data_IF_902332777571
#
_entry.id   IF_902332777571
#
_cell.length_a   1.000
_cell.length_b   1.000
_cell.length_c   1.000
_cell.angle_alpha   90.00
_cell.angle_beta   90.00
_cell.angle_gamma   90.00
#
_symmetry.space_group_name_H-M   'P 1'
#
loop_
_entity.id
_entity.type
_entity.pdbx_description
1 polymer ?
#
# COMPACT_ATOMS: atom_id res chain seq x y z
N UNK A 1 4.12 -15.90 29.04
CA UNK A 1 4.34 -15.44 28.11
C UNK A 1 5.75 -15.87 27.33
N UNK A 2 5.56 -16.24 25.85
CA UNK A 2 6.84 -16.99 25.44
C UNK A 2 7.47 -15.61 24.77
N UNK A 3 8.15 -14.96 25.02
CA UNK A 3 9.35 -14.17 24.53
C UNK A 3 9.73 -14.85 23.13
N UNK A 4 9.25 -14.53 21.87
CA UNK A 4 9.55 -14.98 20.82
C UNK A 4 10.95 -13.97 20.15
N UNK A 5 12.20 -14.86 20.41
CA UNK A 5 13.42 -13.87 19.64
C UNK A 5 13.33 -14.07 18.55
N UNK A 6 13.09 -13.19 17.65
CA UNK A 6 13.28 -12.54 16.36
C UNK A 6 14.55 -13.21 15.70
N UNK A 7 15.12 -14.11 14.76
CA UNK A 7 16.58 -13.60 14.56
C UNK A 7 16.35 -13.56 13.11
N UNK A 8 17.70 -12.79 12.73
CA UNK A 8 18.19 -11.96 11.63
C UNK A 8 17.29 -12.78 10.37
N UNK A 9 17.55 -14.34 10.27
CA UNK A 9 17.37 -15.62 9.33
C UNK A 9 15.46 -15.09 9.50
N UNK A 10 15.24 -14.69 10.17
CA UNK A 10 13.43 -14.95 10.34
C UNK A 10 12.88 -13.49 9.38
N UNK A 11 13.77 -12.43 9.77
CA UNK A 11 13.51 -11.25 9.04
C UNK A 11 13.67 -11.06 7.45
N UNK A 12 14.50 -11.57 7.26
CA UNK A 12 15.00 -11.83 5.82
C UNK A 12 14.24 -12.43 5.03
N UNK A 13 13.33 -14.01 5.46
CA UNK A 13 12.60 -14.98 5.50
C UNK A 13 11.00 -13.72 5.29
N UNK A 14 10.96 -12.63 5.93
CA UNK A 14 9.52 -12.29 5.75
C UNK A 14 9.86 -11.01 4.43
N UNK A 15 10.40 -10.43 4.69
CA UNK A 15 11.01 -9.48 3.32
C UNK A 15 11.14 -10.34 2.36
N UNK A 16 12.16 -11.15 2.15
CA UNK A 16 11.31 -12.03 0.81
C UNK A 16 10.12 -12.49 0.57
N UNK A 17 9.62 -13.07 1.40
CA UNK A 17 8.28 -13.54 0.96
C UNK A 17 7.33 -12.66 0.70
N UNK A 18 7.18 -11.32 1.35
CA UNK A 18 6.59 -9.99 0.79
C UNK A 18 6.98 -9.49 -0.66
N UNK A 19 8.27 -9.81 -1.03
CA UNK A 19 8.65 -9.56 -2.07
C UNK A 19 8.53 -10.53 -3.13
N UNK A 20 8.54 -12.05 -3.02
CA UNK A 20 7.86 -12.23 -3.85
C UNK A 20 6.03 -12.51 -4.06
N UNK A 21 5.78 -12.35 -3.15
CA UNK A 21 4.36 -11.40 -3.20
C UNK A 21 3.79 -10.68 -3.89
N UNK A 22 4.84 -9.55 -3.71
CA UNK A 22 4.54 -8.68 -4.86
C UNK A 22 4.74 -8.64 -6.05
N UNK A 23 6.26 -9.20 -6.55
CA UNK A 23 6.58 -9.48 -7.86
C UNK A 23 5.31 -10.77 -8.63
N UNK A 24 4.98 -11.60 -7.65
CA UNK A 24 3.75 -12.79 -8.23
C UNK A 24 2.27 -12.14 -8.49
N UNK A 25 2.23 -11.45 -8.13
CA UNK A 25 0.75 -11.03 -7.59
C UNK A 25 0.20 -9.77 -7.99
N UNK A 26 1.11 -8.99 -8.52
CA UNK A 26 0.61 -7.41 -9.09
C UNK A 26 -0.04 -7.62 -10.66
N UNK A 27 -1.28 -8.08 -11.14
CA UNK A 27 -1.73 -7.90 -12.72
C UNK A 27 -1.54 -6.39 -12.54
N UNK A 28 -0.54 -5.93 -13.06
CA UNK A 28 -0.47 -4.50 -13.55
C UNK A 28 -1.53 -4.23 -14.33
N UNK A 29 -2.30 -2.89 -13.67
CA UNK A 29 -3.33 -2.40 -14.24
C UNK A 29 -2.51 -2.03 -15.76
N UNK A 30 -3.75 -1.96 -16.92
CA UNK A 30 -3.08 -1.41 -18.42
C UNK A 30 -2.30 0.10 -17.83
N UNK A 31 -1.73 0.33 -17.30
CA UNK A 31 -1.28 1.74 -17.26
C UNK A 31 -0.31 2.87 -18.32
N UNK A 32 -0.79 3.52 -19.10
CA UNK A 32 0.07 4.75 -20.25
C UNK A 32 1.64 4.28 -19.92
N UNK A 33 2.38 4.03 -20.89
CA UNK A 33 3.62 3.61 -20.59
C UNK A 33 4.72 4.02 -19.93
N UNK A 34 4.12 5.89 -19.94
CA UNK A 34 5.25 6.74 -19.72
C UNK A 34 4.95 6.47 -17.86
N UNK A 35 3.61 6.20 -16.97
CA UNK A 35 3.33 5.59 -15.85
C UNK A 35 4.33 4.92 -16.02
N UNK A 36 3.99 3.68 -16.38
CA UNK A 36 4.64 2.29 -15.83
C UNK A 36 6.28 2.24 -15.79
N UNK A 37 6.65 3.08 -16.85
CA UNK A 37 7.82 3.75 -17.18
C UNK A 37 8.91 3.74 -15.04
N UNK A 38 7.88 4.79 -15.59
CA UNK A 38 8.39 5.72 -14.14
C UNK A 38 8.39 5.10 -12.72
N UNK A 39 7.35 4.78 -12.55
CA UNK A 39 7.14 3.32 -11.44
C UNK A 39 7.76 2.45 -11.61
N UNK A 40 8.17 1.90 -12.76
CA UNK A 40 9.25 0.96 -12.35
C UNK A 40 10.82 1.49 -11.80
N UNK A 41 11.13 2.56 -12.22
CA UNK A 41 12.27 3.09 -11.47
C UNK A 41 11.71 3.37 -10.05
N UNK A 42 11.06 3.39 -9.75
CA UNK A 42 10.34 4.28 -7.89
C UNK A 42 11.07 2.29 -7.66
N UNK A 43 10.02 1.72 -7.76
CA UNK A 43 10.41 0.17 -7.77
C UNK A 43 11.44 -0.20 -7.36
N UNK A 44 12.25 -0.13 -8.43
CA UNK A 44 13.77 -0.66 -8.23
C UNK A 44 14.25 -0.11 -7.61
N UNK A 45 14.48 1.29 -7.07
CA UNK A 45 15.05 2.06 -6.25
C UNK A 45 14.47 1.59 -4.75
N UNK A 46 13.33 1.08 -4.95
CA UNK A 46 13.06 1.07 -3.42
C UNK A 46 13.36 -0.55 -2.93
N UNK A 47 13.33 -1.83 -3.93
CA UNK A 47 14.05 -2.89 -3.92
C UNK A 47 15.42 -2.65 -3.46
N UNK A 48 16.51 -2.29 -4.15
CA UNK A 48 17.81 -1.73 -3.73
C UNK A 48 17.50 -0.94 -2.33
N UNK A 49 16.76 -0.65 -1.90
CA UNK A 49 16.92 -0.02 -0.35
C UNK A 49 16.49 -1.22 0.65
N UNK A 50 15.30 -1.99 0.15
CA UNK A 50 14.80 -3.03 1.39
C UNK A 50 16.08 -3.89 0.98
N UNK A 51 17.13 -4.40 0.78
CA UNK A 51 18.06 -4.96 0.60
C UNK A 51 19.10 -4.59 1.46
N UNK A 52 18.97 -2.93 1.89
CA UNK A 52 20.22 -2.44 2.53
C UNK A 52 19.71 -2.17 3.86
N UNK A 53 18.47 -1.92 3.90
CA UNK A 53 17.69 -1.61 5.21
C UNK A 53 17.46 -2.83 5.99
N UNK A 54 17.26 -3.07 7.29
CA UNK A 54 16.84 -3.38 8.39
C UNK A 54 15.41 -3.54 8.42
N UNK A 55 14.58 -4.70 9.12
CA UNK A 55 13.60 -4.52 9.84
C UNK A 55 14.08 -3.39 11.37
N UNK A 56 13.19 -2.66 11.90
CA UNK A 56 13.76 -2.01 13.21
C UNK A 56 13.50 -2.97 14.17
N UNK A 57 14.25 -2.60 15.45
CA UNK A 57 13.92 -3.37 16.20
C UNK A 57 13.41 -2.54 17.51
N UNK A 58 13.53 -2.93 18.99
CA UNK A 58 13.12 -2.30 20.18
C UNK A 58 14.62 -2.33 20.79
N UNK A 59 15.64 -2.08 19.88
CA UNK A 59 16.78 -1.61 19.95
C UNK A 59 17.14 0.15 19.10
N UNK A 60 16.32 0.13 18.05
CA UNK A 60 16.45 1.33 17.69
C UNK A 60 15.69 2.30 18.46
N UNK A 61 15.63 3.84 18.50
CA UNK A 61 15.41 4.46 19.78
C UNK A 61 14.32 5.37 19.30
N UNK A 62 13.55 5.24 18.20
CA UNK A 62 12.39 5.44 17.77
C UNK A 62 11.34 4.06 17.87
N UNK A 63 11.41 3.09 17.82
CA UNK A 63 11.22 1.79 18.07
C UNK A 63 11.27 1.08 19.33
N UNK A 64 11.77 1.56 20.15
CA UNK A 64 11.88 0.78 21.57
C UNK A 64 10.90 0.50 22.21
N UNK A 65 9.79 1.46 22.07
CA UNK A 65 7.94 0.60 22.63
C UNK A 65 7.61 -0.17 21.55
N UNK A 66 7.70 -0.50 20.48
CA UNK A 66 6.92 -0.70 19.01
C UNK A 66 7.80 -2.19 19.20
N UNK A 67 6.95 -3.57 19.62
CA UNK A 67 7.11 -4.91 18.85
C UNK A 67 6.40 -5.43 17.52
N UNK A 68 7.68 -4.90 16.31
CA UNK A 68 7.32 -6.22 15.62
C UNK A 68 7.31 -7.58 15.40
N UNK A 69 7.28 -8.25 16.87
CA UNK A 69 7.24 -9.84 16.64
C UNK A 69 6.35 -9.93 16.21
N UNK A 70 4.74 -9.80 16.80
CA UNK A 70 4.27 -10.48 16.30
C UNK A 70 3.75 -10.00 14.62
N UNK A 71 4.34 -9.25 14.37
CA UNK A 71 3.69 -9.08 13.05
C UNK A 71 4.73 -9.33 11.78
N UNK A 72 5.81 -10.12 12.06
CA UNK A 72 6.91 -10.93 11.68
C UNK A 72 6.84 -12.34 11.43
N UNK A 73 5.90 -12.91 12.91
CA UNK A 73 5.52 -14.37 12.85
C UNK A 73 4.26 -14.58 12.15
N UNK A 74 3.88 -13.72 10.91
CA UNK A 74 2.77 -13.69 10.37
C UNK A 74 2.93 -13.78 8.87
N UNK A 75 2.49 -14.92 8.62
CA UNK A 75 2.65 -15.10 6.85
C UNK A 75 1.27 -13.49 5.67
N UNK A 76 1.50 -13.07 5.69
CA UNK A 76 0.85 -12.42 4.80
C UNK A 76 0.34 -12.90 3.60
N UNK A 77 -0.55 -12.48 2.93
CA UNK A 77 -0.86 -13.20 1.23
C UNK A 77 -1.89 -12.10 0.72
N UNK A 78 -1.82 -11.87 -0.50
CA UNK A 78 -2.23 -11.12 -1.45
C UNK A 78 -3.83 -11.32 -1.08
N UNK A 79 -4.85 -10.33 -0.91
CA UNK A 79 -6.19 -10.51 -0.97
C UNK A 79 -6.68 -10.45 -2.09
N UNK A 80 -7.37 -11.75 -2.27
CA UNK A 80 -8.29 -11.77 -3.96
C UNK A 80 -9.14 -11.15 -3.37
N UNK A 81 -9.47 -10.18 -4.50
CA UNK A 81 -10.92 -9.36 -5.33
C UNK A 81 -12.17 -10.36 -5.05
N UNK A 82 -12.71 -9.52 -4.10
CA UNK A 82 -14.15 -9.91 -4.01
C UNK A 82 -15.07 -8.73 -3.90
N UNK A 83 -16.24 -9.57 -4.54
CA UNK A 83 -17.10 -8.43 -5.21
C UNK A 83 -17.94 -7.95 -3.96
N UNK A 84 -18.80 -7.00 -3.38
CA UNK A 84 -19.44 -6.80 -1.95
C UNK A 84 -20.39 -5.90 -3.11
N UNK A 85 -21.96 -6.16 -2.33
CA UNK A 85 -22.72 -5.09 -2.69
C UNK A 85 -23.31 -4.50 -2.09
N UNK A 86 -23.78 -3.14 -2.42
CA UNK A 86 -24.34 -2.15 -1.35
C UNK A 86 -24.56 -2.41 -0.29
N UNK A 87 -25.31 -3.60 0.14
CA UNK A 87 -26.41 -3.89 1.15
C UNK A 87 -25.65 -4.33 2.16
N UNK A 88 -24.41 -5.06 1.93
CA UNK A 88 -23.43 -5.54 2.78
C UNK A 88 -22.75 -4.53 3.56
N UNK A 89 -22.15 -3.36 2.89
CA UNK A 89 -22.15 -2.07 3.82
C UNK A 89 -22.88 -1.32 4.57
N UNK A 90 -24.24 -1.42 4.04
CA UNK A 90 -25.28 -0.67 4.65
C UNK A 90 -25.24 -0.32 6.21
N UNK A 91 -24.84 -1.08 7.01
CA UNK A 91 -24.47 -0.92 8.20
C UNK A 91 -23.76 -0.46 9.29
N UNK A 92 -22.51 -0.16 8.27
CA UNK A 92 -21.83 0.44 8.25
C UNK A 92 -21.58 1.81 7.42
N UNK A 93 -22.31 2.32 7.05
CA UNK A 93 -22.04 3.75 6.51
C UNK A 93 -23.13 4.35 7.85
N UNK A 94 -22.42 5.71 8.14
CA UNK A 94 -22.91 6.83 8.44
C UNK A 94 -23.62 7.65 7.94
N UNK A 95 -24.54 7.83 8.59
CA UNK A 95 -25.09 9.31 7.54
C UNK A 95 -24.85 9.95 7.46
N UNK A 96 -23.36 10.88 7.80
CA UNK A 96 -22.71 11.99 7.97
C UNK A 96 -21.82 11.63 6.90
N UNK A 97 -21.31 10.81 6.37
CA UNK A 97 -20.32 10.44 5.00
C UNK A 97 -21.60 10.28 3.64
N UNK A 98 -22.67 10.64 3.30
CA UNK A 98 -23.49 10.55 2.31
C UNK A 98 -22.89 11.28 1.29
N UNK A 99 -22.54 10.81 0.02
CA UNK A 99 -21.57 11.80 -0.90
C UNK A 99 -20.77 12.02 -0.92
N UNK A 100 -20.10 11.50 0.28
CA UNK A 100 -18.25 11.82 0.55
C UNK A 100 -17.83 10.80 1.56
N UNK A 101 -17.98 9.33 0.36
CA UNK A 101 -17.45 8.12 1.46
C UNK A 101 -16.46 7.29 0.05
N UNK A 102 -15.55 6.95 0.93
CA UNK A 102 -14.66 6.00 -0.23
C UNK A 102 -14.69 4.79 0.50
N UNK A 103 -14.80 3.70 -0.32
CA UNK A 103 -14.69 2.48 0.05
C UNK A 103 -13.40 1.47 -0.67
N UNK A 104 -12.68 0.69 0.62
CA UNK A 104 -12.26 -0.26 0.04
C UNK A 104 -12.54 -1.09 0.50
N UNK A 105 -12.29 -2.64 -0.04
CA UNK A 105 -12.65 -4.17 0.07
C UNK A 105 -11.19 -4.99 -0.15
N UNK A 106 -10.64 -5.46 0.79
CA UNK A 106 -9.34 -5.92 1.09
C UNK A 106 -8.28 -4.83 0.48
N UNK A 107 -8.14 -3.95 1.11
CA UNK A 107 -7.36 -2.63 0.50
C UNK A 107 -7.44 -2.25 -0.98
N UNK A 108 -8.35 -3.39 -1.95
CA UNK A 108 -8.83 -2.97 -3.08
C UNK A 108 -10.00 -1.24 -3.16
N UNK A 109 -9.51 -0.42 -3.91
CA UNK A 109 -10.76 0.46 -4.29
C UNK A 109 -11.93 0.00 -5.09
N UNK A 110 -12.68 0.32 -4.38
CA UNK A 110 -14.45 -0.12 -4.42
C UNK A 110 -15.35 1.14 -5.06
N UNK A 111 -15.01 1.82 -6.43
CA UNK A 111 -16.04 2.94 -6.75
C UNK A 111 -17.15 2.33 -7.21
N UNK A 112 -17.94 1.18 -7.02
CA UNK A 112 -19.37 1.12 -7.14
C UNK A 112 -20.02 1.29 -5.84
N UNK A 113 -19.33 0.67 -4.53
CA UNK A 113 -19.50 1.10 -3.05
C UNK A 113 -18.86 2.56 -2.45
N UNK A 114 -18.32 3.25 -3.26
CA UNK A 114 -18.09 4.51 -2.99
C UNK A 114 -19.37 5.62 -3.28
N UNK A 115 -18.76 6.79 -2.54
CA UNK A 115 -19.88 7.92 -2.91
C UNK A 115 -18.92 9.52 -2.95
N UNK A 116 -18.66 10.03 -4.32
CA UNK A 116 -17.84 10.95 -4.11
C UNK A 116 -18.98 11.97 -4.93
N UNK A 117 -19.75 11.67 -4.85
CA UNK A 117 -20.45 12.83 -6.20
C UNK A 117 -20.38 14.72 -5.54
N UNK A 118 -20.06 14.91 -4.21
CA UNK A 118 -19.89 16.73 -4.48
C UNK A 118 -18.07 16.75 -4.20
N UNK A 119 -17.35 16.09 -4.88
CA UNK A 119 -16.20 16.49 -4.55
C UNK A 119 -15.75 17.80 -5.23
N UNK A 120 -15.12 18.65 -5.09
CA UNK A 120 -14.68 19.93 -5.76
C UNK A 120 -14.11 20.06 -6.79
N UNK A 121 -13.91 20.56 -7.70
CA UNK A 121 -13.37 20.38 -9.13
C UNK A 121 -12.09 20.50 -8.93
N UNK A 122 -11.42 19.73 -9.65
CA UNK A 122 -9.67 20.16 -9.67
C UNK A 122 -9.10 18.61 -8.51
N UNK A 123 -9.95 18.04 -7.77
CA UNK A 123 -9.78 16.40 -7.08
C UNK A 123 -9.97 15.52 -7.93
N UNK A 124 -9.02 14.53 -7.95
CA UNK A 124 -9.45 12.90 -8.52
C UNK A 124 -9.33 12.15 -7.45
N UNK A 125 -10.06 11.15 -7.29
CA UNK A 125 -10.03 9.75 -6.78
C UNK A 125 -10.49 9.04 -7.48
N UNK A 126 -9.56 8.20 -7.19
CA UNK A 126 -9.39 6.81 -8.41
C UNK A 126 -8.00 6.08 -8.04
N UNK A 127 -7.99 4.96 -9.24
CA UNK A 127 -6.87 4.02 -9.29
C UNK A 127 -5.82 4.83 -10.13
N UNK A 128 -4.93 4.73 -9.88
CA UNK A 128 -3.89 5.46 -10.71
C UNK A 128 -3.85 5.00 -12.15
N UNK A 129 -3.89 4.29 -12.30
CA UNK A 129 -4.47 3.27 -14.02
C UNK A 129 -5.30 4.29 -14.47
N UNK A 130 -6.78 4.95 -13.78
CA UNK A 130 -7.64 5.63 -13.95
C UNK A 130 -7.05 7.30 -13.69
N UNK A 131 -6.21 7.42 -13.89
CA UNK A 131 -5.48 8.77 -13.69
C UNK A 131 -5.85 9.42 -14.90
N UNK A 132 -6.39 10.84 -14.98
CA UNK A 132 -6.96 12.12 -15.80
C UNK A 132 -5.49 12.22 -16.15
N UNK A 133 -5.15 12.93 -17.53
CA UNK A 133 -4.16 13.19 -18.30
C UNK A 133 -3.63 14.26 -18.24
N UNK A 134 -4.54 15.42 -17.75
CA UNK A 134 -3.91 16.71 -17.37
C UNK A 134 -3.16 16.56 -15.60
N UNK A 135 -3.27 15.07 -14.76
CA UNK A 135 -2.42 15.32 -13.76
C UNK A 135 -1.30 14.08 -13.94
N UNK A 136 -1.45 13.46 -15.17
CA UNK A 136 0.01 12.48 -15.39
C UNK A 136 1.13 13.12 -15.18
N UNK A 137 1.49 14.55 -15.87
CA UNK A 137 2.35 15.04 -16.18
C UNK A 137 3.43 15.80 -14.74
N UNK A 138 2.53 15.76 -14.08
CA UNK A 138 2.91 16.19 -12.77
C UNK A 138 3.12 14.40 -11.32
N UNK A 139 2.76 13.74 -11.97
CA UNK A 139 3.03 12.80 -10.99
C UNK A 139 4.83 12.33 -10.98
N UNK A 140 5.37 12.75 -11.25
CA UNK A 140 6.70 12.26 -11.02
C UNK A 140 7.14 12.93 -10.27
N UNK A 141 6.90 14.38 -10.06
CA UNK A 141 7.08 15.11 -8.23
C UNK A 141 6.56 15.30 -7.32
N UNK A 142 5.80 14.18 -7.43
CA UNK A 142 5.15 13.92 -6.28
C UNK A 142 5.76 12.17 -5.81
N UNK A 143 5.75 11.11 -6.90
CA UNK A 143 6.21 9.90 -6.31
C UNK A 143 7.47 9.90 -5.79
N UNK A 144 8.63 10.94 -6.47
CA UNK A 144 9.75 10.99 -6.37
C UNK A 144 10.45 11.20 -4.43
N UNK A 145 9.41 12.15 -4.19
CA UNK A 145 10.08 12.97 -3.28
C UNK A 145 10.08 11.81 -2.11
N UNK A 146 9.89 10.44 -1.67
CA UNK A 146 10.36 10.27 -0.94
C UNK A 146 11.58 9.70 -0.50
N UNK A 147 12.59 10.66 -0.07
CA UNK A 147 14.33 10.54 0.07
C UNK A 147 14.23 9.81 2.15
N UNK A 148 15.08 8.82 2.09
CA UNK A 148 15.65 9.13 2.77
C UNK A 148 15.38 8.16 4.88
N UNK A 149 14.13 7.57 4.27
CA UNK A 149 13.93 6.30 5.73
C UNK A 149 15.33 5.62 5.85
N UNK A 150 15.41 5.38 7.33
CA UNK A 150 16.73 4.69 7.60
C UNK A 150 16.70 3.44 8.30
N UNK A 151 15.12 3.20 7.93
CA UNK A 151 14.18 2.13 8.17
C UNK A 151 13.62 1.20 6.97
N UNK A 152 12.82 -0.08 7.13
CA UNK A 152 11.56 -0.22 5.94
C UNK A 152 10.68 0.15 6.11
N UNK A 153 10.33 0.70 7.67
CA UNK A 153 9.00 1.73 7.71
C UNK A 153 8.75 2.60 7.54
#
# INVERSE_FOLDING_TARGET
>A
MNNITITETQEVSYLNHLLEQIQGGLSEPSLPSQISGQLQEIRDHALTWIKELEIPTKRDEEWRFTDLSPLLANRFKMANFVQLENQAIASLILPESEHKRIVFVNGIYAPHLSDITEIPDGIFIGNLAELPEQFRDRLPDYLSQQQGNQDVF
#
